data_IF_759358992573
#
_entry.id   IF_759358992573
#
_cell.length_a   1.000
_cell.length_b   1.000
_cell.length_c   1.000
_cell.angle_alpha   90.00
_cell.angle_beta   90.00
_cell.angle_gamma   90.00
#
_symmetry.space_group_name_H-M   'P 1'
#
loop_
_entity.id
_entity.type
_entity.pdbx_description
1 polymer ?
#
# COMPACT_ATOMS: atom_id res chain seq x y z
N UNK A 1 -7.43 -9.51 -6.53
CA UNK A 1 -6.19 -8.93 -5.45
C UNK A 1 -7.16 -7.56 -4.72
N UNK A 2 -7.27 -7.83 -3.44
CA UNK A 2 -8.23 -6.89 -2.79
C UNK A 2 -7.09 -6.51 -1.31
N UNK A 3 -6.74 -4.77 -2.09
CA UNK A 3 -5.99 -4.01 -0.61
C UNK A 3 -6.79 -4.36 0.62
N UNK A 4 -6.61 -4.49 1.82
CA UNK A 4 -7.22 -4.28 3.26
C UNK A 4 -6.25 -3.29 4.15
N UNK A 5 -7.31 -2.57 4.21
CA UNK A 5 -6.36 -1.21 5.17
C UNK A 5 -6.51 -1.58 6.69
N UNK A 6 -5.28 -1.87 6.84
CA UNK A 6 -4.84 -2.42 8.38
C UNK A 6 -4.73 -1.21 9.27
N UNK A 7 -4.13 -0.28 8.66
CA UNK A 7 -3.63 0.97 9.67
C UNK A 7 -3.88 2.34 8.92
N UNK A 8 -4.13 3.41 9.21
CA UNK A 8 -4.20 4.75 8.72
C UNK A 8 -4.04 5.50 10.10
N UNK A 9 -3.04 5.95 9.86
CA UNK A 9 -2.46 7.09 10.86
C UNK A 9 -2.19 8.56 10.08
N UNK A 10 -2.86 9.28 10.52
CA UNK A 10 -2.32 10.64 10.40
C UNK A 10 -1.49 11.73 11.66
N UNK A 11 -0.41 11.95 10.91
CA UNK A 11 0.27 13.58 11.50
C UNK A 11 0.43 14.46 10.97
N UNK A 12 0.78 15.16 11.47
CA UNK A 12 0.91 16.69 11.53
C UNK A 12 0.93 16.99 9.84
N UNK A 13 2.32 16.47 9.21
CA UNK A 13 2.81 16.52 8.30
C UNK A 13 3.27 15.35 7.16
N UNK A 14 2.20 14.61 7.70
CA UNK A 14 2.56 12.82 7.33
C UNK A 14 1.23 12.11 7.48
N UNK A 15 0.60 10.82 6.70
CA UNK A 15 -0.33 10.10 6.41
C UNK A 15 0.59 8.94 6.28
N UNK A 16 0.49 7.66 7.23
CA UNK A 16 0.59 6.54 6.87
C UNK A 16 0.22 5.85 6.88
N UNK A 17 -0.35 4.70 5.84
CA UNK A 17 -1.23 4.27 5.17
C UNK A 17 -0.41 2.47 5.55
N UNK A 18 -0.84 1.36 6.08
CA UNK A 18 -0.31 0.14 6.51
C UNK A 18 -1.64 -1.06 5.15
N UNK A 19 -1.57 -1.61 4.17
CA UNK A 19 -2.38 -2.49 3.60
C UNK A 19 -2.11 -3.75 3.95
N UNK A 20 -3.15 -4.94 3.89
CA UNK A 20 -2.51 -6.14 3.52
C UNK A 20 -3.53 -6.44 2.51
N UNK A 21 -2.40 -7.28 1.48
CA UNK A 21 -3.26 -7.89 0.20
C UNK A 21 -2.87 -9.41 -0.18
N UNK A 22 -3.56 -10.00 -0.36
CA UNK A 22 -3.55 -11.60 -0.89
C UNK A 22 -2.69 -11.66 -2.07
N UNK A 23 -2.04 -12.94 -2.20
CA UNK A 23 -1.51 -13.10 -3.51
C UNK A 23 -2.47 -13.30 -4.65
N UNK A 24 -2.26 -12.97 -5.57
CA UNK A 24 -3.48 -13.67 -6.92
C UNK A 24 -3.30 -14.99 -7.08
N UNK A 25 -2.16 -15.88 -6.72
CA UNK A 25 -1.67 -17.34 -7.47
C UNK A 25 -1.64 -18.24 -6.00
N UNK A 26 -2.04 -17.57 -4.89
CA UNK A 26 -2.43 -18.29 -3.60
C UNK A 26 -2.67 -17.24 -2.59
N UNK A 27 -4.72 -17.46 -2.27
CA UNK A 27 -5.00 -16.38 -1.30
C UNK A 27 -4.62 -16.81 -0.13
N UNK A 28 -3.43 -17.84 0.68
CA UNK A 28 -3.69 -18.13 1.91
C UNK A 28 -2.23 -16.75 1.88
N UNK A 29 -1.39 -16.43 1.00
CA UNK A 29 -0.27 -15.78 1.26
C UNK A 29 -0.62 -14.05 1.07
N UNK A 30 -0.46 -13.18 1.74
CA UNK A 30 -0.57 -12.62 2.03
C UNK A 30 0.66 -11.35 2.04
N UNK A 31 0.52 -10.33 1.51
CA UNK A 31 2.01 -9.20 1.51
C UNK A 31 1.36 -7.78 2.52
N UNK A 32 2.12 -7.17 2.81
CA UNK A 32 1.83 -5.96 3.23
C UNK A 32 2.23 -5.14 2.46
N UNK A 33 1.71 -3.61 2.40
CA UNK A 33 1.87 -2.42 1.63
C UNK A 33 2.25 -1.28 2.87
N UNK A 34 3.06 -0.71 2.61
CA UNK A 34 3.08 0.17 3.83
C UNK A 34 3.59 1.90 3.18
N UNK A 35 2.81 2.45 2.89
CA UNK A 35 2.52 3.80 2.40
C UNK A 35 2.67 4.98 3.21
N UNK A 36 3.59 6.02 2.72
CA UNK A 36 3.66 6.96 3.59
C UNK A 36 3.46 8.32 3.20
N UNK A 37 2.60 8.98 2.93
CA UNK A 37 2.28 10.52 2.12
C UNK A 37 3.43 11.67 2.88
N UNK A 38 4.32 12.39 2.86
CA UNK A 38 4.63 13.25 3.40
C UNK A 38 5.04 14.02 1.99
N UNK A 39 5.89 15.24 2.46
CA UNK A 39 6.76 15.90 1.18
C UNK A 39 7.11 15.04 0.35
N UNK A 40 7.44 13.65 0.68
CA UNK A 40 7.48 12.63 -0.97
C UNK A 40 6.74 11.61 -0.65
N UNK A 41 6.16 10.89 -1.16
CA UNK A 41 5.71 9.49 -1.06
C UNK A 41 6.74 8.42 -0.69
N UNK A 42 6.42 7.89 -0.05
CA UNK A 42 7.44 6.65 0.04
C UNK A 42 6.69 5.34 0.43
N UNK A 43 7.32 4.16 -0.48
CA UNK A 43 5.98 2.87 -0.12
C UNK A 43 7.19 1.80 -0.25
N UNK A 44 6.87 1.15 0.18
CA UNK A 44 7.18 -0.30 0.62
C UNK A 44 6.40 -1.55 0.58
N UNK A 45 6.63 -2.59 -0.13
CA UNK A 45 6.13 -3.87 -0.23
C UNK A 45 6.85 -5.45 0.13
N UNK A 46 6.32 -5.85 0.80
CA UNK A 46 6.70 -7.32 1.88
C UNK A 46 6.91 -8.45 0.21
N UNK A 47 6.47 -8.24 -1.04
CA UNK A 47 6.61 -9.14 -1.93
C UNK A 47 7.75 -9.58 -2.34
N UNK A 48 8.47 -10.46 -3.16
CA UNK A 48 9.49 -10.65 -3.86
C UNK A 48 9.69 -9.61 -4.93
N UNK A 49 8.70 -9.52 -5.43
CA UNK A 49 8.64 -8.85 -6.47
C UNK A 49 9.16 -7.25 -6.16
N UNK A 50 8.91 -6.65 -5.16
CA UNK A 50 9.24 -5.44 -4.99
C UNK A 50 10.37 -5.16 -4.34
N UNK A 51 11.11 -6.35 -3.53
CA UNK A 51 12.71 -6.46 -3.52
C UNK A 51 13.42 -6.55 -4.77
N UNK A 52 13.42 -6.93 -5.70
CA UNK A 52 13.81 -7.26 -7.13
C UNK A 52 14.18 -6.16 -7.83
N UNK A 53 12.58 -5.33 -7.95
CA UNK A 53 12.30 -4.37 -8.98
C UNK A 53 12.40 -2.44 -7.99
N UNK A 54 12.23 -3.08 -7.06
CA UNK A 54 11.73 -1.25 -6.03
C UNK A 54 10.28 -0.73 -6.49
N UNK A 55 9.21 -1.69 -7.09
CA UNK A 55 8.20 -2.02 -7.63
C UNK A 55 7.60 -3.14 -7.67
N UNK A 56 5.98 -2.55 -7.55
CA UNK A 56 5.10 -4.19 -7.33
C UNK A 56 3.44 -3.51 -7.61
N UNK A 57 3.26 -4.54 -8.40
CA UNK A 57 1.44 -4.32 -8.76
C UNK A 57 0.49 -3.82 -7.06
N UNK A 58 1.16 -4.74 -5.93
CA UNK A 58 0.09 -4.39 -4.87
C UNK A 58 0.64 -2.77 -4.54
N UNK A 59 1.53 -2.18 -4.50
CA UNK A 59 2.10 -0.68 -4.83
C UNK A 59 0.74 0.07 -5.10
N UNK A 60 1.12 -0.16 -6.62
CA UNK A 60 0.08 0.41 -7.62
C UNK A 60 -1.36 0.34 -7.51
N UNK A 61 -1.83 -0.85 -6.90
CA UNK A 61 -3.21 -1.02 -6.51
C UNK A 61 -3.64 -0.25 -5.20
N UNK A 62 -2.70 -0.48 -4.25
CA UNK A 62 -3.04 0.19 -2.83
C UNK A 62 -2.93 1.87 -2.99
N UNK A 63 -2.31 2.94 -3.84
CA UNK A 63 -2.22 4.09 -4.00
C UNK A 63 -3.36 4.21 -5.05
N UNK A 64 -4.26 3.62 -5.69
CA UNK A 64 -5.10 3.82 -6.48
C UNK A 64 -5.99 3.88 -5.63
N UNK A 65 -6.13 3.25 -4.50
CA UNK A 65 -7.62 3.03 -3.89
C UNK A 65 -7.25 4.45 -2.64
N UNK A 66 -5.46 4.67 -2.23
CA UNK A 66 -5.91 6.08 -1.69
C UNK A 66 -6.66 7.16 -2.45
N UNK A 67 -5.97 7.37 -3.47
CA UNK A 67 -6.34 8.74 -4.45
C UNK A 67 -8.14 8.60 -4.46
N UNK A 68 -8.91 7.13 -4.40
CA UNK A 68 -10.21 7.00 -4.70
C UNK A 68 -11.08 7.44 -3.22
N UNK A 69 -10.18 7.11 -2.39
CA UNK A 69 -10.41 7.84 -0.83
C UNK A 69 -10.55 9.58 -0.76
N UNK A 70 -9.36 10.17 -1.79
CA UNK A 70 -9.44 11.66 -1.25
C UNK A 70 -10.17 11.93 -2.30
N UNK A 71 -11.00 11.87 -3.25
CA UNK A 71 -11.86 12.67 -3.64
C UNK A 71 -13.39 12.76 -3.24
N UNK A 72 -13.66 11.83 -1.66
CA UNK A 72 -14.70 12.02 -0.62
C UNK A 72 -14.98 12.62 0.29
N UNK A 73 -13.50 13.45 0.43
CA UNK A 73 -13.70 14.47 1.32
C UNK A 73 -13.40 15.87 0.66
#
# INVERSE_FOLDING_TARGET
>A
MYPYLIIKRNYMDSRIYLFAINSEKNPLKSYIVRIELGKYVKASCSCKGFAIRGNCKHIKICMRKIRCNKKIQ
#
